data_IF_298220219498
#
_entry.id   IF_298220219498
#
_cell.length_a   1.000
_cell.length_b   1.000
_cell.length_c   1.000
_cell.angle_alpha   90.00
_cell.angle_beta   90.00
_cell.angle_gamma   90.00
#
_symmetry.space_group_name_H-M   'P 1'
#
loop_
_entity.id
_entity.type
_entity.pdbx_description
1 polymer ?
#
# COMPACT_ATOMS: atom_id res chain seq x y z
N UNK A 1 18.93 8.20 -19.85
CA UNK A 1 18.03 8.82 -19.45
C UNK A 1 16.96 8.85 -19.48
N UNK A 2 16.20 9.41 -18.29
CA UNK A 2 14.44 9.09 -18.43
C UNK A 2 14.14 10.27 -19.53
N UNK A 3 13.47 10.06 -20.15
CA UNK A 3 12.92 11.04 -20.92
C UNK A 3 11.43 11.88 -19.71
N UNK A 4 12.06 13.39 -20.20
CA UNK A 4 11.51 14.39 -19.01
C UNK A 4 9.88 14.47 -19.01
N UNK A 5 8.89 14.19 -18.83
CA UNK A 5 7.39 14.26 -19.18
C UNK A 5 7.15 15.68 -19.28
N UNK A 6 6.22 16.42 -20.16
CA UNK A 6 4.96 17.42 -20.26
C UNK A 6 4.92 17.57 -19.20
N UNK A 7 4.88 18.19 -18.18
CA UNK A 7 4.56 18.65 -16.84
C UNK A 7 4.06 20.01 -16.61
N UNK A 8 2.64 20.29 -15.58
CA UNK A 8 2.13 21.35 -15.54
C UNK A 8 3.21 22.25 -14.39
N UNK A 9 4.25 21.09 -13.75
CA UNK A 9 5.22 22.18 -13.04
C UNK A 9 6.80 21.71 -13.59
N UNK A 10 7.30 23.04 -12.81
CA UNK A 10 8.69 22.71 -13.16
C UNK A 10 9.57 22.11 -13.17
N UNK A 11 10.05 21.68 -13.78
CA UNK A 11 11.15 20.73 -13.52
C UNK A 11 12.75 20.97 -13.67
N UNK A 12 13.72 19.90 -13.38
CA UNK A 12 14.99 20.32 -13.60
C UNK A 12 15.01 18.75 -14.55
N UNK A 13 15.42 18.66 -15.81
CA UNK A 13 15.73 17.93 -16.34
C UNK A 13 16.81 17.21 -16.59
N UNK A 14 18.03 18.01 -15.72
CA UNK A 14 19.43 16.91 -15.64
C UNK A 14 19.65 16.53 -14.10
N UNK A 15 18.33 15.84 -13.44
CA UNK A 15 18.34 15.70 -12.31
C UNK A 15 16.75 14.80 -12.39
N UNK A 16 15.99 14.70 -12.90
CA UNK A 16 14.89 13.97 -13.42
C UNK A 16 15.46 12.32 -13.33
N UNK A 17 14.40 11.27 -13.30
CA UNK A 17 14.91 10.05 -12.80
C UNK A 17 16.44 9.66 -12.08
N UNK A 18 16.99 10.60 -11.28
CA UNK A 18 18.32 10.07 -10.48
C UNK A 18 17.24 10.59 -9.25
N UNK A 19 17.79 9.52 -7.88
CA UNK A 19 17.80 9.90 -6.67
C UNK A 19 18.22 11.51 -6.40
N UNK A 20 17.41 11.97 -5.48
CA UNK A 20 18.11 13.03 -4.30
C UNK A 20 18.52 12.75 -2.95
N UNK A 21 19.90 13.13 -2.72
CA UNK A 21 20.23 13.55 -1.22
C UNK A 21 19.77 14.36 -0.86
N UNK A 22 18.77 13.92 0.25
CA UNK A 22 18.42 14.69 1.19
C UNK A 22 18.89 15.93 2.22
N UNK A 23 20.38 15.71 2.18
CA UNK A 23 20.96 16.15 3.40
C UNK A 23 21.74 17.49 2.59
N UNK A 24 21.74 17.33 1.23
CA UNK A 24 22.39 18.88 0.45
C UNK A 24 21.22 19.69 0.03
N UNK A 25 21.08 20.79 0.89
CA UNK A 25 20.27 21.72 0.99
C UNK A 25 20.28 22.48 -0.54
N UNK A 26 21.38 22.15 -1.40
CA UNK A 26 21.84 23.07 -2.73
C UNK A 26 20.66 22.35 -3.46
N UNK A 27 20.97 21.26 -3.47
CA UNK A 27 19.68 20.29 -4.74
C UNK A 27 18.29 20.25 -3.96
N UNK A 28 18.04 20.67 -2.69
CA UNK A 28 16.62 20.59 -2.57
C UNK A 28 15.95 22.34 -2.68
N UNK A 29 15.84 22.08 -3.92
CA UNK A 29 15.17 23.43 -4.77
C UNK A 29 13.75 22.40 -5.44
N UNK A 30 12.87 23.35 -5.73
CA UNK A 30 11.65 23.07 -6.35
C UNK A 30 11.97 22.28 -7.45
N UNK A 31 12.14 23.14 -8.45
CA UNK A 31 12.18 21.56 -9.67
C UNK A 31 12.69 20.46 -9.39
N UNK A 32 13.98 20.25 -8.45
CA UNK A 32 13.84 19.02 -8.32
C UNK A 32 13.35 18.15 -7.68
N UNK A 33 12.70 18.48 -6.31
CA UNK A 33 11.99 17.97 -5.61
C UNK A 33 10.11 17.72 -6.42
N UNK A 34 9.72 18.53 -7.46
CA UNK A 34 8.86 17.99 -8.29
C UNK A 34 9.04 17.17 -9.43
N UNK A 35 10.30 16.96 -9.65
CA UNK A 35 10.68 15.94 -10.76
C UNK A 35 10.88 14.83 -9.81
N UNK A 36 11.65 14.33 -9.04
CA UNK A 36 11.67 13.25 -7.97
C UNK A 36 10.24 12.83 -7.45
N UNK A 37 8.96 13.58 -7.47
CA UNK A 37 7.81 13.18 -7.07
C UNK A 37 7.06 13.12 -8.23
N UNK A 38 7.06 13.33 -9.46
CA UNK A 38 6.59 13.32 -11.00
C UNK A 38 7.09 11.91 -11.07
N UNK A 39 8.97 11.54 -11.24
CA UNK A 39 9.61 10.87 -11.41
C UNK A 39 8.82 9.42 -10.51
N UNK A 40 8.82 8.91 -9.49
CA UNK A 40 8.33 8.07 -8.55
C UNK A 40 7.23 7.80 -8.58
N UNK A 41 6.12 8.69 -8.88
CA UNK A 41 4.61 8.01 -9.28
C UNK A 41 4.40 7.76 -10.67
N UNK A 42 5.26 8.35 -11.55
CA UNK A 42 5.67 7.59 -12.71
C UNK A 42 5.66 6.35 -12.68
N UNK A 43 6.76 5.87 -11.73
CA UNK A 43 7.06 4.39 -11.95
C UNK A 43 5.99 3.35 -11.02
N UNK A 44 5.56 4.00 -10.19
CA UNK A 44 4.11 3.24 -9.10
C UNK A 44 3.30 3.26 -10.23
N UNK A 45 2.88 4.02 -11.38
CA UNK A 45 2.20 3.86 -12.52
C UNK A 45 2.20 3.19 -13.96
N UNK A 46 3.43 3.10 -13.98
CA UNK A 46 3.62 2.32 -14.69
C UNK A 46 3.81 0.90 -14.19
N UNK A 47 4.18 0.71 -12.78
CA UNK A 47 4.30 -0.53 -12.28
C UNK A 47 3.01 -1.40 -11.61
N UNK A 48 1.96 -0.18 -11.91
CA UNK A 48 0.34 -0.74 -11.54
C UNK A 48 0.36 -0.70 -9.79
N UNK A 49 1.48 -0.23 -8.84
CA UNK A 49 1.26 -0.38 -7.55
C UNK A 49 0.30 0.02 -7.18
N UNK A 50 -0.17 -0.65 -5.99
CA UNK A 50 -1.44 -0.49 -5.14
C UNK A 50 -1.85 -0.91 -3.79
N UNK A 51 -2.61 -0.65 -2.76
CA UNK A 51 -2.56 -1.40 -1.70
C UNK A 51 -1.18 -1.32 -0.50
N UNK A 52 -0.76 -2.60 -0.37
CA UNK A 52 -0.04 -2.22 0.55
C UNK A 52 1.55 -1.93 -0.23
N UNK A 53 1.94 -2.72 -1.28
CA UNK A 53 3.31 -2.65 -2.17
C UNK A 53 3.08 -0.91 -2.63
N UNK A 54 2.16 0.03 -2.51
CA UNK A 54 2.06 1.45 -2.73
C UNK A 54 2.52 2.21 -1.27
N UNK A 55 2.09 1.67 -0.33
CA UNK A 55 2.43 2.37 0.84
C UNK A 55 3.81 1.65 1.35
N UNK A 56 4.35 0.82 0.88
CA UNK A 56 5.42 0.43 1.24
C UNK A 56 6.83 0.95 0.38
N UNK A 57 6.36 1.01 -1.09
CA UNK A 57 7.08 1.96 -1.83
C UNK A 57 7.13 3.51 -1.68
N UNK A 58 5.96 3.93 -1.18
CA UNK A 58 6.32 5.45 -0.82
C UNK A 58 6.78 5.31 0.57
N UNK A 59 6.69 4.70 1.29
CA UNK A 59 7.69 4.56 2.38
C UNK A 59 9.37 4.25 2.33
N UNK A 60 9.61 3.47 1.12
CA UNK A 60 10.92 3.41 0.99
C UNK A 60 11.32 4.34 0.36
N UNK A 61 10.78 5.05 -0.49
CA UNK A 61 11.29 6.08 -1.76
C UNK A 61 11.62 7.71 -0.84
N UNK A 62 10.15 7.83 0.21
CA UNK A 62 10.51 8.72 1.05
C UNK A 62 11.07 8.68 2.74
N UNK A 63 11.51 7.59 2.88
CA UNK A 63 11.72 7.18 4.07
C UNK A 63 12.29 8.57 5.22
N UNK A 64 13.03 9.17 4.87
CA UNK A 64 13.66 10.55 5.05
C UNK A 64 13.47 11.79 5.30
N UNK A 65 12.25 11.89 4.38
CA UNK A 65 11.49 12.89 4.11
C UNK A 65 10.67 13.63 5.23
N UNK A 66 10.38 14.79 5.65
CA UNK A 66 9.85 15.58 6.49
C UNK A 66 9.05 16.38 5.65
N UNK A 67 7.97 16.88 6.77
CA UNK A 67 7.18 17.95 6.16
C UNK A 67 7.80 19.31 5.66
N UNK A 68 8.84 19.48 6.08
CA UNK A 68 9.66 20.85 5.15
C UNK A 68 10.33 20.64 3.68
N UNK A 69 10.58 19.29 3.85
CA UNK A 69 11.16 18.36 2.50
C UNK A 69 10.01 18.40 1.55
N UNK A 70 8.70 18.49 1.92
CA UNK A 70 7.47 18.10 0.90
C UNK A 70 7.08 19.37 0.83
N UNK A 71 6.96 20.21 1.88
CA UNK A 71 6.68 21.85 1.55
C UNK A 71 7.38 22.71 0.78
N UNK A 72 9.07 22.40 -0.04
CA UNK A 72 9.51 22.50 -1.18
C UNK A 72 8.41 22.70 -2.07
N UNK A 73 8.06 21.39 -2.44
CA UNK A 73 7.30 21.03 -3.86
C UNK A 73 6.08 22.12 -4.28
N UNK A 74 5.62 22.16 -5.34
CA UNK A 74 4.25 22.47 -5.67
C UNK A 74 3.22 21.96 -5.03
N UNK A 75 2.25 22.96 -4.23
CA UNK A 75 1.05 22.33 -3.69
C UNK A 75 0.03 21.76 -4.06
N UNK A 76 -0.25 21.92 -5.13
CA UNK A 76 -0.98 21.32 -6.21
C UNK A 76 -0.16 19.80 -6.94
N UNK A 77 1.09 19.39 -7.16
CA UNK A 77 1.52 18.44 -6.72
C UNK A 77 1.08 17.46 -5.72
N UNK A 78 1.42 18.00 -4.13
CA UNK A 78 1.66 17.35 -3.34
C UNK A 78 -0.06 16.83 -3.10
N UNK A 79 -1.25 17.32 -3.50
CA UNK A 79 -2.70 16.94 -3.71
C UNK A 79 -2.44 15.90 -4.75
N UNK A 80 -1.96 16.14 -6.35
CA UNK A 80 -1.70 14.61 -6.89
C UNK A 80 -1.40 13.93 -6.41
N UNK A 81 -0.16 14.06 -5.69
CA UNK A 81 0.68 12.81 -5.14
C UNK A 81 -0.72 11.85 -3.76
N UNK A 82 -1.13 12.71 -3.05
CA UNK A 82 -2.02 12.56 -2.26
C UNK A 82 -3.12 11.85 -2.74
N UNK A 83 -3.64 12.04 -3.56
CA UNK A 83 -5.24 11.64 -4.55
C UNK A 83 -4.47 10.58 -4.93
N UNK A 84 -3.64 10.38 -5.71
CA UNK A 84 -2.98 9.10 -6.28
C UNK A 84 -2.55 8.07 -5.31
N UNK A 85 -1.96 7.98 -4.66
CA UNK A 85 -2.06 7.23 -2.70
C UNK A 85 -3.23 6.97 -2.80
N UNK A 86 -4.46 7.46 -2.34
CA UNK A 86 -5.73 6.93 -1.44
C UNK A 86 -6.41 6.16 -3.16
N UNK A 87 -6.55 7.04 -3.85
CA UNK A 87 -7.41 6.48 -5.07
C UNK A 87 -6.87 4.72 -4.88
N UNK A 88 -5.44 4.26 -4.62
CA UNK A 88 -5.23 3.09 -5.12
C UNK A 88 -4.70 2.15 -3.78
N UNK A 89 -5.90 2.71 -2.59
CA UNK A 89 -6.12 1.73 -1.12
C UNK A 89 -5.09 2.09 -0.56
N UNK A 90 -4.19 3.22 -0.22
CA UNK A 90 -3.55 4.05 0.90
C UNK A 90 -4.41 4.81 1.91
N UNK A 91 -4.43 4.20 2.86
CA UNK A 91 -5.28 5.44 3.68
C UNK A 91 -4.94 6.36 4.23
N UNK A 92 -5.56 7.62 3.80
CA UNK A 92 -5.09 9.23 4.38
C UNK A 92 -6.28 9.88 5.28
N UNK A 93 -5.63 10.15 6.22
CA UNK A 93 -6.48 10.90 7.05
C UNK A 93 -6.89 12.37 6.36
N UNK A 94 -8.07 12.36 6.31
CA UNK A 94 -8.77 13.45 6.02
C UNK A 94 -9.09 14.96 6.43
N UNK A 95 -8.57 15.27 7.39
CA UNK A 95 -8.79 16.46 8.25
C UNK A 95 -8.90 17.70 8.04
N UNK A 96 -9.57 18.54 7.91
CA UNK A 96 -9.76 20.19 7.92
C UNK A 96 -8.71 20.97 7.86
N UNK A 97 -7.72 21.69 7.41
CA UNK A 97 -6.88 22.63 7.95
C UNK A 97 -5.87 21.82 8.03
N UNK A 98 -5.18 20.63 7.62
CA UNK A 98 -3.94 19.71 7.93
C UNK A 98 -3.70 20.30 5.85
N UNK A 99 -2.16 20.75 6.23
CA UNK A 99 -1.48 20.94 4.88
C UNK A 99 -1.04 19.36 4.17
N UNK A 100 -0.76 19.66 3.10
CA UNK A 100 -1.16 17.85 2.35
C UNK A 100 0.63 17.91 2.32
N UNK A 101 1.65 18.45 2.74
CA UNK A 101 2.72 17.92 3.30
C UNK A 101 2.91 16.85 4.30
N UNK A 102 2.29 17.72 5.78
CA UNK A 102 1.96 17.36 6.74
C UNK A 102 1.27 16.21 6.93
N UNK A 103 0.43 15.41 5.62
CA UNK A 103 -0.35 14.80 5.60
C UNK A 103 0.38 13.06 5.01
N UNK A 104 1.02 13.58 4.36
CA UNK A 104 2.20 12.70 3.49
C UNK A 104 3.44 12.07 4.60
N UNK A 105 4.16 13.16 5.61
CA UNK A 105 5.17 12.88 6.34
C UNK A 105 4.05 11.45 7.21
N UNK A 106 3.19 12.18 7.96
CA UNK A 106 2.15 11.39 8.40
C UNK A 106 2.14 9.91 8.30
N UNK A 107 1.47 9.87 6.89
CA UNK A 107 1.63 8.32 6.01
C UNK A 107 3.38 7.35 6.15
N UNK A 108 4.21 8.39 6.23
CA UNK A 108 5.73 7.41 6.80
C UNK A 108 5.78 6.98 7.65
N UNK A 109 4.78 7.22 8.25
CA UNK A 109 4.70 6.36 10.08
C UNK A 109 3.67 5.54 9.79
N UNK A 110 2.99 5.68 9.26
CA UNK A 110 1.29 4.73 9.19
C UNK A 110 1.77 3.09 9.19
N UNK A 111 0.77 2.07 9.63
CA UNK A 111 0.83 1.12 9.74
C UNK A 111 0.75 0.79 8.11
N UNK A 112 1.04 0.04 6.99
CA UNK A 112 0.74 -0.74 6.13
C UNK A 112 -0.41 -1.24 6.34
N UNK A 113 -1.24 -1.90 7.48
CA UNK A 113 -2.32 -3.07 7.74
C UNK A 113 -3.38 -2.05 7.80
N UNK A 114 -3.63 -0.79 7.46
CA UNK A 114 -4.98 -0.23 7.64
C UNK A 114 -6.27 -0.99 7.60
N UNK A 115 -6.93 -1.55 8.36
CA UNK A 115 -8.08 -1.70 8.52
C UNK A 115 -9.47 -1.03 7.75
N UNK A 116 -9.59 -0.69 6.77
CA UNK A 116 -10.51 0.09 5.99
C UNK A 116 -11.85 -0.44 6.33
N UNK A 117 -12.14 0.69 6.63
CA UNK A 117 -14.17 0.77 7.59
C UNK A 117 -14.76 1.07 6.05
N UNK A 118 -16.31 0.78 5.93
CA UNK A 118 -17.10 1.10 5.06
C UNK A 118 -17.36 2.41 4.67
N UNK A 119 -17.50 3.18 6.16
CA UNK A 119 -17.73 4.86 6.05
C UNK A 119 -16.22 5.14 5.00
N UNK A 120 -15.27 4.74 5.21
CA UNK A 120 -14.10 4.89 4.37
C UNK A 120 -13.98 4.59 3.10
N UNK A 121 -14.41 3.58 2.63
CA UNK A 121 -14.27 3.11 1.43
C UNK A 121 -15.38 3.73 0.62
N UNK A 122 -16.72 4.59 1.56
CA UNK A 122 -17.84 5.07 0.76
C UNK A 122 -17.11 6.25 0.38
N UNK A 123 -16.42 7.03 1.40
CA UNK A 123 -16.19 8.08 1.33
C UNK A 123 -14.56 8.50 0.07
N UNK A 124 -13.87 7.57 -0.13
CA UNK A 124 -13.36 7.65 -1.34
C UNK A 124 -13.91 7.39 -2.88
N UNK A 125 -14.29 6.03 -2.14
CA UNK A 125 -15.51 6.10 -3.59
C UNK A 125 -16.75 7.28 -4.54
N UNK A 126 -17.32 7.46 -3.34
CA UNK A 126 -18.36 8.57 -4.13
C UNK A 126 -16.82 10.11 -4.24
N UNK A 127 -16.01 10.05 -4.51
CA UNK A 127 -14.83 11.30 -5.33
C UNK A 127 -14.26 10.56 -6.24
N UNK A 128 -14.82 9.20 -7.10
CA UNK A 128 -14.13 9.01 -7.57
C UNK A 128 -13.98 7.60 -8.18
N UNK A 129 -12.87 6.77 -8.96
CA UNK A 129 -12.52 5.76 -9.09
C UNK A 129 -11.57 5.36 -7.92
N UNK A 130 -11.76 4.01 -7.51
CA UNK A 130 -11.13 3.67 -6.16
C UNK A 130 -10.19 2.44 -6.52
N UNK A 131 -9.53 2.58 -6.87
CA UNK A 131 -8.61 0.98 -7.47
C UNK A 131 -7.98 0.17 -6.45
N UNK A 132 -9.19 0.04 -5.51
CA UNK A 132 -8.22 -0.85 -4.02
C UNK A 132 -8.99 -2.23 -4.43
N UNK A 133 -8.58 -3.57 -3.51
CA UNK A 133 -9.52 -4.37 -3.36
C UNK A 133 -10.38 -4.40 -2.58
N UNK A 134 -10.45 -3.20 -1.45
CA UNK A 134 -11.27 -3.00 -0.60
C UNK A 134 -12.83 -2.36 -1.29
N UNK A 135 -13.13 -1.86 -2.59
CA UNK A 135 -13.53 -0.99 -3.39
C UNK A 135 -14.49 -2.33 -3.69
N UNK A 136 -16.17 -2.66 -3.47
CA UNK A 136 -17.05 -3.42 -3.15
C UNK A 136 -17.87 -3.76 -4.50
N UNK A 137 -17.33 -2.74 -5.44
CA UNK A 137 -17.74 -2.68 -6.66
C UNK A 137 -16.59 -3.07 -7.58
N UNK A 138 -15.41 -4.25 -6.80
CA UNK A 138 -14.32 -4.47 -8.09
C UNK A 138 -14.93 -5.96 -7.87
N UNK A 139 -15.27 -6.62 -6.67
CA UNK A 139 -15.74 -7.81 -6.44
C UNK A 139 -16.96 -8.37 -6.17
N UNK A 140 -17.98 -7.75 -6.89
CA UNK A 140 -19.25 -7.88 -6.46
C UNK A 140 -18.79 -9.58 -5.19
N UNK A 141 -19.24 -9.39 -4.28
CA UNK A 141 -19.65 -10.48 -2.86
C UNK A 141 -20.15 -11.71 -3.51
N UNK A 142 -19.32 -12.80 -3.94
CA UNK A 142 -20.28 -13.78 -4.26
C UNK A 142 -20.92 -14.19 -3.02
N UNK A 143 -21.94 -14.41 -3.27
CA UNK A 143 -22.97 -15.12 -1.98
C UNK A 143 -22.28 -16.28 -1.36
N UNK A 144 -22.06 -16.02 -0.41
CA UNK A 144 -21.79 -17.71 0.20
C UNK A 144 -22.62 -18.56 -0.09
N UNK A 145 -22.19 -19.62 -0.03
CA UNK A 145 -23.45 -20.79 -0.13
C UNK A 145 -25.02 -21.38 1.02
N UNK A 146 -24.33 -20.26 2.07
CA UNK A 146 -24.91 -20.17 3.17
C UNK A 146 -25.95 -19.27 3.17
N UNK A 147 -25.89 -18.07 2.26
CA UNK A 147 -26.55 -17.12 1.83
C UNK A 147 -27.53 -17.40 0.76
N UNK A 148 -27.44 -18.69 -0.04
CA UNK A 148 -28.03 -19.44 -0.53
C UNK A 148 -29.97 -19.85 -0.36
N UNK A 149 -29.23 -20.73 0.77
CA UNK A 149 -30.46 -21.46 1.41
C UNK A 149 -31.30 -20.44 2.34
N UNK A 150 -31.00 -19.48 2.33
CA UNK A 150 -32.26 -18.60 2.82
C UNK A 150 -33.25 -18.26 1.93
N UNK A 151 -32.46 -17.76 0.74
CA UNK A 151 -33.28 -17.32 -0.71
C UNK A 151 -34.94 -18.58 -0.45
N UNK A 152 -33.79 -20.00 -0.92
CA UNK A 152 -34.80 -21.01 -1.61
C UNK A 152 -36.05 -21.29 -0.26
N UNK A 153 -35.66 -21.24 1.12
CA UNK A 153 -36.77 -21.49 2.02
C UNK A 153 -37.80 -20.11 1.84
N UNK A 154 -37.60 -19.12 1.76
CA UNK A 154 -38.54 -18.07 1.72
C UNK A 154 -39.42 -18.08 0.49
N UNK A 155 -39.21 -18.75 -0.70
CA UNK A 155 -39.85 -18.50 -1.74
C UNK A 155 -41.20 -20.00 -1.56
N UNK A 156 -40.85 -20.94 -0.58
CA UNK A 156 -41.27 -22.55 -0.99
C UNK A 156 -42.98 -22.54 0.21
N UNK A 157 -42.93 -21.52 0.75
CA UNK A 157 -44.33 -21.28 1.69
C UNK A 157 -45.70 -20.38 1.13
N UNK A 158 -45.49 -21.17 0.18
CA UNK A 158 -47.15 -21.45 -0.65
C UNK A 158 -47.85 -22.46 -1.00
N UNK A 159 -48.93 -23.19 -0.06
CA UNK A 159 -49.36 -24.65 -0.33
C UNK A 159 -49.06 -26.09 0.43
N UNK A 160 -49.12 -25.78 1.28
CA UNK A 160 -49.14 -27.36 2.11
C UNK A 160 -50.29 -27.99 2.08
N UNK A 161 -50.80 -28.97 0.81
CA UNK A 161 -51.74 -29.84 0.81
C UNK A 161 -51.53 -31.36 1.03
N UNK A 162 -51.85 -31.93 2.29
CA UNK A 162 -51.05 -32.97 2.53
C UNK A 162 -51.15 -34.66 1.56
N UNK A 163 -50.20 -35.36 1.06
CA UNK A 163 -50.07 -36.37 1.01
C UNK A 163 -48.73 -36.70 0.67
N UNK A 164 -48.26 -37.49 1.17
CA UNK A 164 -46.86 -38.32 1.38
C UNK A 164 -46.90 -39.62 0.40
N UNK A 165 -45.97 -40.39 0.16
CA UNK A 165 -44.74 -40.60 0.88
C UNK A 165 -43.69 -41.45 0.10
N UNK A 166 -42.37 -40.94 0.93
CA UNK A 166 -41.65 -42.04 0.95
C UNK A 166 -40.19 -42.20 -0.45
N UNK A 167 -40.29 -41.38 -0.98
CA UNK A 167 -39.69 -41.38 -2.47
C UNK A 167 -38.15 -40.45 -1.55
N UNK A 168 -38.01 -39.77 -1.38
CA UNK A 168 -37.41 -38.29 -0.96
C UNK A 168 -36.64 -37.83 0.54
N UNK A 169 -37.01 -39.45 1.15
CA UNK A 169 -36.08 -39.57 2.36
C UNK A 169 -34.30 -40.41 2.04
N UNK A 170 -34.73 -40.62 1.48
CA UNK A 170 -33.32 -41.70 0.84
C UNK A 170 -32.29 -41.01 0.22
N UNK A 171 -33.04 -40.26 -0.58
CA UNK A 171 -31.85 -38.98 -1.50
C UNK A 171 -31.31 -38.19 -0.52
N UNK A 172 -31.55 -37.53 0.79
CA UNK A 172 -31.15 -36.77 1.64
C UNK A 172 -30.28 -37.35 2.56
N UNK A 173 -30.03 -39.02 2.94
CA UNK A 173 -29.17 -39.63 3.10
C UNK A 173 -28.04 -39.63 2.33
N UNK A 174 -28.49 -40.09 0.96
CA UNK A 174 -27.23 -39.99 0.28
C UNK A 174 -26.56 -38.79 -0.19
N UNK A 175 -26.72 -37.60 0.28
CA UNK A 175 -25.91 -36.01 0.03
C UNK A 175 -25.51 -35.94 1.09
N UNK A 176 -26.07 -36.36 2.52
CA UNK A 176 -25.12 -36.13 3.55
C UNK A 176 -24.10 -36.83 3.90
N UNK A 177 -23.79 -38.58 3.18
CA UNK A 177 -22.63 -39.16 3.16
C UNK A 177 -21.62 -38.46 2.40
N UNK A 178 -21.91 -38.27 0.75
CA UNK A 178 -20.97 -37.61 0.35
C UNK A 178 -20.27 -36.38 0.80
N UNK A 179 -21.11 -35.66 1.48
CA UNK A 179 -20.54 -34.38 2.10
C UNK A 179 -19.65 -34.22 3.33
N UNK A 180 -19.96 -35.55 4.00
CA UNK A 180 -18.67 -36.13 5.26
C UNK A 180 -17.86 -36.63 4.43
N UNK A 181 -17.22 -36.94 3.08
CA UNK A 181 -16.06 -37.88 2.75
C UNK A 181 -14.82 -37.05 1.87
N UNK A 182 -15.37 -35.61 2.04
CA UNK A 182 -14.71 -35.16 1.37
C UNK A 182 -13.71 -33.98 2.53
N UNK A 183 -14.66 -33.63 3.52
CA UNK A 183 -13.78 -32.62 4.57
C UNK A 183 -12.64 -33.97 5.36
N UNK A 184 -12.28 -34.70 4.67
CA UNK A 184 -11.26 -35.40 5.31
C UNK A 184 -10.29 -35.88 4.62
N UNK A 185 -9.70 -35.14 3.61
CA UNK A 185 -8.34 -35.07 2.91
C UNK A 185 -7.80 -34.04 3.57
N UNK A 186 -6.53 -33.65 4.42
CA UNK A 186 -5.53 -33.02 5.13
C UNK A 186 -4.89 -32.55 4.27
N UNK A 187 -4.85 -31.07 4.10
CA UNK A 187 -4.27 -30.09 3.66
C UNK A 187 -3.03 -29.87 4.44
N UNK A 188 -1.46 -30.16 4.48
CA UNK A 188 -0.93 -29.85 5.39
C UNK A 188 -0.40 -28.45 5.06
N UNK A 189 -0.14 -28.32 6.37
CA UNK A 189 0.25 -26.43 6.55
C UNK A 189 1.73 -25.84 5.96
N UNK A 190 1.62 -25.61 4.29
CA UNK A 190 2.94 -25.08 3.78
C UNK A 190 3.73 -23.97 4.98
N UNK A 191 4.81 -24.05 5.21
CA UNK A 191 6.18 -23.47 5.77
C UNK A 191 5.43 -21.90 5.51
N UNK A 192 5.44 -20.66 6.32
CA UNK A 192 5.19 -19.15 5.86
C UNK A 192 6.96 -18.80 5.73
N UNK A 193 7.49 -18.88 4.45
CA UNK A 193 8.53 -18.54 4.06
C UNK A 193 9.02 -18.32 2.35
N UNK A 194 8.68 -17.88 2.14
CA UNK A 194 8.75 -17.65 0.50
C UNK A 194 8.44 -17.00 -0.76
N UNK A 195 7.88 -15.78 0.11
CA UNK A 195 7.62 -14.74 -0.92
C UNK A 195 7.83 -13.22 -0.50
N UNK A 196 9.33 -12.72 -0.63
CA UNK A 196 9.89 -11.43 -0.73
C UNK A 196 11.23 -11.42 -1.01
N UNK A 197 11.53 -11.67 -2.66
CA UNK A 197 12.51 -11.61 -3.53
C UNK A 197 12.67 -11.62 -4.94
N UNK A 198 11.77 -11.21 -5.61
CA UNK A 198 11.86 -11.64 -6.67
C UNK A 198 10.87 -11.14 -7.81
N UNK A 199 10.88 -9.61 -7.90
CA UNK A 199 10.58 -8.48 -9.18
C UNK A 199 11.48 -7.26 -8.56
N UNK A 200 12.62 -7.29 -8.78
CA UNK A 200 13.65 -6.39 -9.13
C UNK A 200 14.12 -6.73 -9.96
N UNK A 201 13.95 -5.82 -11.37
CA UNK A 201 15.32 -5.98 -12.72
C UNK A 201 16.40 -5.21 -11.87
N UNK A 202 17.28 -6.36 -11.98
CA UNK A 202 18.85 -6.08 -11.10
C UNK A 202 19.44 -4.81 -11.04
N UNK A 203 19.78 -4.50 -9.74
CA UNK A 203 20.60 -3.58 -9.43
C UNK A 203 21.31 -4.55 -8.36
N UNK A 204 22.24 -4.53 -8.84
CA UNK A 204 23.31 -5.27 -7.44
C UNK A 204 24.29 -4.10 -6.85
N UNK A 205 23.88 -3.66 -5.51
CA UNK A 205 24.94 -3.02 -4.55
C UNK A 205 26.02 -4.29 -4.23
N UNK A 206 27.14 -4.18 -4.80
CA UNK A 206 28.57 -4.48 -4.27
C UNK A 206 28.71 -3.74 -3.05
N UNK A 207 28.91 -5.11 -1.98
CA UNK A 207 28.97 -4.53 -0.59
C UNK A 207 29.89 -5.70 0.34
N UNK A 208 31.04 -5.70 -0.05
CA UNK A 208 31.62 -5.83 1.16
C UNK A 208 33.13 -5.20 1.22
N UNK A 209 32.98 -4.57 2.70
CA UNK A 209 33.18 -5.67 3.98
C UNK A 209 33.50 -4.60 4.94
N UNK A 210 32.87 -4.25 6.26
CA UNK A 210 32.81 -3.68 7.15
C UNK A 210 34.25 -3.50 7.68
N UNK A 211 34.77 -2.04 8.26
CA UNK A 211 35.07 -2.41 9.52
C UNK A 211 35.14 -1.11 10.30
N UNK A 212 34.98 -0.97 11.43
CA UNK A 212 34.57 0.09 12.45
C UNK A 212 35.38 -0.84 13.68
N UNK A 213 35.60 -0.10 14.96
CA UNK A 213 36.54 1.49 14.65
C UNK A 213 38.00 0.70 15.66
N UNK A 214 38.82 1.36 15.76
CA UNK A 214 39.80 1.73 17.19
C UNK A 214 40.04 3.03 17.06
N UNK A 215 39.67 3.36 19.03
CA UNK A 215 39.36 4.30 19.50
C UNK A 215 41.31 4.54 19.56
N UNK A 216 41.46 5.88 19.48
CA UNK A 216 42.36 6.49 19.40
C UNK A 216 42.13 7.53 20.66
N UNK A 217 43.40 7.63 21.82
CA UNK A 217 42.76 9.22 22.65
C UNK A 217 42.84 10.24 22.29
N UNK A 218 42.25 11.27 22.42
CA UNK A 218 42.66 12.11 22.70
C UNK A 218 43.62 13.05 23.60
N UNK A 219 45.19 13.18 22.96
CA UNK A 219 45.94 13.72 24.00
C UNK A 219 45.88 15.10 24.61
N UNK A 220 45.47 15.22 25.98
CA UNK A 220 45.30 16.30 26.46
C UNK A 220 46.60 17.51 26.26
N UNK A 221 46.66 18.24 26.11
CA UNK A 221 47.90 19.43 25.50
C UNK A 221 48.04 20.24 27.27
N UNK A 222 49.36 19.86 27.89
CA UNK A 222 49.25 20.69 29.89
C UNK A 222 48.71 22.33 29.80
N UNK A 223 48.50 22.05 30.61
CA UNK A 223 48.20 23.23 31.74
C UNK A 223 50.28 23.86 32.18
N UNK A 224 50.11 24.76 32.19
CA UNK A 224 51.60 25.89 32.60
C UNK A 224 51.06 26.34 33.89
N UNK A 225 52.43 25.87 34.45
CA UNK A 225 51.63 26.55 36.03
C UNK A 225 52.25 27.70 36.37
N UNK A 226 51.73 28.52 36.51
CA UNK A 226 51.84 30.06 37.09
C UNK A 226 52.94 30.30 38.16
N UNK A 227 53.97 31.11 37.87
CA UNK A 227 54.74 31.87 38.68
C UNK A 227 54.83 32.95 38.07
#
# INVERSE_FOLDING_TARGET
MANVPNSNYVLNPALYGKDIDINNSEILTKPNINGYIIWVMKIWKDSEYRNEALIEAFQEDFAEWTTEIFDVADKLLLRDLRDHLRKNGVFIECKPGIKYAKQLENILKQDVNHNWTEQEIEYVSNRGIFNSRFNPKMYPRQNSPEEIIGIQESQCIGEIHPQAPEKLIKEREFISHFVKKENQKNFDPVPENSYCESRRPGWRLSNQSSQKPKFENPQTPDRKPTN
#
